data_IF_660545525671
#
_entry.id   IF_660545525671
#
_cell.length_a   1.000
_cell.length_b   1.000
_cell.length_c   1.000
_cell.angle_alpha   90.00
_cell.angle_beta   90.00
_cell.angle_gamma   90.00
#
_symmetry.space_group_name_H-M   'P 1'
#
loop_
_entity.id
_entity.type
_entity.pdbx_description
1 polymer ?
#
# COMPACT_ATOMS: atom_id res chain seq x y z
N UNK A 1 22.30 -24.21 18.03
CA UNK A 1 22.03 -23.36 18.36
C UNK A 1 20.75 -22.66 18.10
N UNK A 2 19.59 -22.30 18.43
CA UNK A 2 18.40 -21.75 18.92
C UNK A 2 18.56 -20.32 18.51
N UNK A 3 18.37 -19.32 17.49
CA UNK A 3 19.26 -17.86 17.56
C UNK A 3 17.59 -17.60 18.65
N UNK A 4 17.72 -17.16 19.36
CA UNK A 4 16.69 -16.32 20.86
C UNK A 4 16.24 -15.31 19.42
N UNK A 5 14.77 -14.71 19.20
CA UNK A 5 14.12 -14.28 18.27
C UNK A 5 13.59 -13.78 19.35
N UNK A 6 14.55 -12.45 19.36
CA UNK A 6 14.52 -10.84 20.18
C UNK A 6 13.53 -10.23 19.73
N UNK A 7 11.92 -10.26 20.42
CA UNK A 7 11.02 -9.37 20.38
C UNK A 7 11.23 -7.86 20.26
N UNK A 8 11.12 -7.48 19.66
CA UNK A 8 11.50 -5.43 20.13
C UNK A 8 9.80 -4.69 20.08
N UNK A 9 9.71 -4.47 20.64
CA UNK A 9 8.98 -3.07 21.07
C UNK A 9 8.80 -2.17 19.97
N UNK A 10 8.04 -1.38 19.11
CA UNK A 10 8.46 -0.43 18.42
C UNK A 10 7.25 0.41 19.17
N UNK A 11 6.99 1.58 19.25
CA UNK A 11 6.23 2.46 19.49
C UNK A 11 6.48 4.15 18.38
N UNK A 12 4.76 4.03 17.78
CA UNK A 12 4.56 5.01 17.69
C UNK A 12 5.32 6.66 17.88
N UNK A 13 6.03 7.28 17.52
CA UNK A 13 6.30 8.66 18.03
C UNK A 13 4.92 9.55 17.50
N UNK A 14 4.59 10.73 18.22
CA UNK A 14 3.48 11.23 18.09
C UNK A 14 2.87 11.90 16.88
N UNK A 15 3.96 11.88 16.14
CA UNK A 15 3.88 12.79 14.66
C UNK A 15 3.45 11.74 13.71
N UNK A 16 3.81 10.14 14.10
CA UNK A 16 3.24 8.92 13.29
C UNK A 16 2.05 8.69 13.86
N UNK A 17 1.49 8.60 15.31
CA UNK A 17 0.32 8.30 15.38
C UNK A 17 -0.89 9.24 14.97
N UNK A 18 -0.12 10.30 14.94
CA UNK A 18 -1.58 11.48 14.65
C UNK A 18 -1.37 11.38 12.92
N UNK A 19 -0.62 11.19 11.94
CA UNK A 19 -0.75 11.52 10.90
C UNK A 19 -1.43 9.85 10.47
N UNK A 20 -1.10 8.63 11.11
CA UNK A 20 -1.87 7.40 10.60
C UNK A 20 -3.16 7.53 10.97
N UNK A 21 -3.85 7.98 12.34
CA UNK A 21 -4.91 8.14 12.55
C UNK A 21 -5.94 9.57 11.51
N UNK A 22 -5.47 10.44 10.90
CA UNK A 22 -5.68 11.29 9.97
C UNK A 22 -6.27 10.75 8.70
N UNK A 23 -4.92 9.45 8.40
CA UNK A 23 -4.65 8.80 7.21
C UNK A 23 -6.00 7.71 6.92
N UNK A 24 -6.29 6.81 8.42
CA UNK A 24 -7.09 6.40 8.24
C UNK A 24 -8.69 6.83 7.95
N UNK A 25 -8.61 7.73 9.02
CA UNK A 25 -10.10 8.90 8.69
C UNK A 25 -10.57 9.17 7.08
N UNK A 26 -9.61 9.75 6.52
CA UNK A 26 -9.78 10.16 4.82
C UNK A 26 -10.02 8.95 4.34
N UNK A 27 -9.12 7.67 4.63
CA UNK A 27 -9.10 6.39 3.98
C UNK A 27 -10.67 5.95 4.09
N UNK A 28 -11.64 6.15 4.96
CA UNK A 28 -12.50 5.27 5.23
C UNK A 28 -13.44 6.20 4.71
N UNK A 29 -13.65 7.79 4.83
CA UNK A 29 -14.15 8.63 3.67
C UNK A 29 -14.38 8.64 2.69
N UNK A 30 -13.28 8.25 1.88
CA UNK A 30 -12.70 7.73 0.37
C UNK A 30 -13.05 6.57 0.12
N UNK A 31 -13.20 5.63 0.76
CA UNK A 31 -13.95 4.36 0.19
C UNK A 31 -15.39 4.08 0.76
N UNK A 32 -16.08 5.15 1.35
CA UNK A 32 -17.52 4.91 1.44
C UNK A 32 -18.27 5.35 0.22
N UNK A 33 -19.22 4.61 0.08
CA UNK A 33 -20.35 4.34 -1.33
C UNK A 33 -20.32 5.78 -2.04
N UNK A 34 -20.15 7.03 -1.16
CA UNK A 34 -20.27 8.45 -1.66
C UNK A 34 -18.87 8.67 -1.85
N UNK A 35 -17.49 8.70 -1.13
CA UNK A 35 -16.53 8.43 -1.76
C UNK A 35 -16.10 9.07 -3.06
N UNK A 36 -14.89 9.75 -2.82
CA UNK A 36 -13.90 9.95 -4.19
C UNK A 36 -12.80 9.07 -4.46
N UNK A 37 -12.81 8.14 -3.57
CA UNK A 37 -11.39 7.19 -3.86
C UNK A 37 -9.99 7.71 -3.47
N UNK A 38 -9.99 9.13 -2.89
CA UNK A 38 -8.93 10.02 -2.70
C UNK A 38 -8.63 9.91 -1.03
N UNK A 39 -7.82 9.25 -0.77
CA UNK A 39 -7.42 9.10 0.81
C UNK A 39 -6.79 10.46 1.01
N UNK A 40 -5.61 10.60 0.57
CA UNK A 40 -5.06 12.17 0.40
C UNK A 40 -3.18 11.56 0.37
N UNK A 41 -2.96 12.60 0.94
CA UNK A 41 -1.43 12.79 0.83
C UNK A 41 -0.35 12.95 2.10
N UNK A 42 0.40 12.20 2.55
CA UNK A 42 1.32 12.30 3.87
C UNK A 42 2.76 12.49 3.52
N UNK A 43 3.47 13.70 3.71
CA UNK A 43 3.93 14.32 3.91
C UNK A 43 5.01 13.99 5.00
N UNK A 44 6.35 13.31 4.93
CA UNK A 44 7.25 12.84 5.58
C UNK A 44 8.76 13.47 5.77
N UNK A 45 9.19 14.01 6.12
CA UNK A 45 10.56 14.56 6.44
C UNK A 45 11.62 13.44 6.28
N UNK A 46 12.42 12.81 5.32
CA UNK A 46 13.42 12.33 5.49
C UNK A 46 13.94 11.73 6.81
N UNK A 47 14.06 10.51 7.22
CA UNK A 47 14.60 10.22 8.62
C UNK A 47 12.96 10.10 9.25
N UNK A 48 12.02 10.36 8.92
CA UNK A 48 11.50 10.66 10.12
C UNK A 48 10.27 9.16 10.35
N UNK A 49 10.86 8.20 9.82
CA UNK A 49 10.55 6.91 10.40
C UNK A 49 8.78 6.61 9.18
N UNK A 50 9.09 7.22 7.73
CA UNK A 50 8.15 6.78 6.83
C UNK A 50 7.68 5.00 6.68
N UNK A 51 8.55 4.72 6.58
CA UNK A 51 8.37 2.75 6.69
C UNK A 51 7.43 2.22 7.73
N UNK A 52 7.64 2.82 8.87
CA UNK A 52 6.87 2.16 10.15
C UNK A 52 5.62 2.91 10.15
N UNK A 53 5.72 4.41 9.85
CA UNK A 53 4.28 5.21 9.46
C UNK A 53 3.35 4.17 8.79
N UNK A 54 3.76 3.57 7.20
CA UNK A 54 3.40 3.20 6.33
C UNK A 54 3.04 1.58 7.10
N UNK A 55 3.70 0.95 7.81
CA UNK A 55 3.27 -0.35 8.74
C UNK A 55 2.07 0.09 9.32
N UNK A 56 2.39 0.78 10.29
CA UNK A 56 1.32 1.06 11.75
C UNK A 56 -0.35 1.45 10.69
N UNK A 57 0.01 2.43 9.66
CA UNK A 57 -1.95 2.32 8.78
C UNK A 57 -1.97 1.20 8.36
N UNK A 58 -1.27 0.67 7.73
CA UNK A 58 -1.76 -0.84 7.14
C UNK A 58 -2.13 -1.47 8.27
N UNK A 59 -1.54 -1.73 9.13
CA UNK A 59 -2.19 -2.53 10.32
C UNK A 59 -3.24 -2.10 10.82
N UNK A 60 -3.67 -1.39 10.92
CA UNK A 60 -4.83 -0.48 10.99
C UNK A 60 -6.16 -0.45 10.54
N UNK A 61 -5.63 -0.44 9.10
CA UNK A 61 -6.85 -0.67 8.19
C UNK A 61 -6.91 -2.07 8.33
N UNK A 62 -6.34 -3.08 8.61
CA UNK A 62 -6.79 -4.72 8.62
C UNK A 62 -7.56 -4.83 9.62
N UNK A 63 -7.61 -3.85 10.69
CA UNK A 63 -8.09 -3.77 12.08
C UNK A 63 -9.70 -2.95 11.95
N UNK A 64 -9.86 -2.41 10.70
CA UNK A 64 -10.70 -1.41 11.06
C UNK A 64 -12.19 -1.87 10.03
N UNK A 65 -13.09 -1.79 11.08
CA UNK A 65 -14.24 -2.75 10.38
C UNK A 65 -14.67 -2.26 9.06
N UNK A 66 -14.93 -0.72 9.13
CA UNK A 66 -15.68 0.13 7.69
C UNK A 66 -14.90 -0.14 6.60
N UNK A 67 -13.58 -0.92 6.47
CA UNK A 67 -12.70 -0.95 5.75
C UNK A 67 -13.02 -2.83 5.35
N UNK A 68 -13.38 -3.58 5.74
CA UNK A 68 -13.83 -4.63 5.40
C UNK A 68 -12.57 -5.74 4.97
N UNK A 69 -11.41 -5.95 5.95
CA UNK A 69 -10.21 -6.12 5.82
C UNK A 69 -9.81 -5.62 4.56
N UNK A 70 -9.57 -5.12 3.85
CA UNK A 70 -9.05 -4.46 2.81
C UNK A 70 -7.58 -5.25 2.24
N UNK A 71 -7.75 -5.10 1.14
CA UNK A 71 -6.47 -5.41 -0.07
C UNK A 71 -5.30 -4.56 -0.40
N UNK A 72 -4.15 -4.52 0.76
CA UNK A 72 -3.33 -3.04 0.93
C UNK A 72 -2.05 -3.77 -0.44
N UNK A 73 -2.04 -2.97 -1.72
CA UNK A 73 -1.13 -2.64 -2.49
C UNK A 73 0.16 -1.13 -2.07
N UNK A 74 1.26 -1.81 -1.90
CA UNK A 74 2.35 -1.26 -1.51
C UNK A 74 3.28 -1.17 -2.87
N UNK A 75 3.19 0.43 -3.50
CA UNK A 75 3.57 0.68 -4.85
C UNK A 75 4.80 1.28 -4.91
N UNK A 76 6.17 0.59 -5.21
CA UNK A 76 7.40 1.30 -5.10
C UNK A 76 7.79 1.59 -6.93
N UNK A 77 8.49 2.64 -6.96
CA UNK A 77 8.97 3.40 -7.98
C UNK A 77 9.88 2.50 -8.96
N UNK A 78 10.48 1.78 -8.02
CA UNK A 78 11.72 0.84 -9.19
C UNK A 78 11.75 -0.67 -9.29
N UNK A 79 12.43 -1.05 -10.47
CA UNK A 79 12.18 -2.61 -10.57
C UNK A 79 13.02 -3.01 -9.47
N UNK A 80 13.65 -3.01 -8.55
CA UNK A 80 14.00 -3.33 -7.68
C UNK A 80 13.03 -3.04 -6.06
N UNK A 81 11.77 -3.96 -6.12
CA UNK A 81 11.14 -3.53 -4.40
C UNK A 81 12.41 -3.09 -3.50
N UNK A 82 12.01 -1.94 -2.95
CA UNK A 82 12.87 -1.49 -1.51
C UNK A 82 12.65 -2.69 -0.74
N UNK A 83 13.36 -3.60 -0.51
CA UNK A 83 13.81 -4.50 0.08
C UNK A 83 13.99 -4.51 1.47
N UNK A 84 14.26 -2.96 1.85
CA UNK A 84 14.16 -2.60 3.20
C UNK A 84 12.79 -1.91 3.61
N UNK A 85 12.26 -1.76 2.87
CA UNK A 85 10.30 -1.49 3.12
C UNK A 85 9.44 -2.70 3.25
N UNK A 86 10.01 -3.90 2.07
CA UNK A 86 9.45 -5.13 2.25
C UNK A 86 9.86 -5.69 3.45
N UNK A 87 10.74 -5.30 3.92
CA UNK A 87 11.55 -6.51 5.27
C UNK A 87 10.88 -5.79 6.84
N UNK A 88 10.70 -3.95 6.21
CA UNK A 88 10.26 -4.20 7.41
C UNK A 88 8.67 -4.61 7.84
N UNK A 89 7.78 -4.46 6.91
CA UNK A 89 6.50 -5.09 6.52
C UNK A 89 6.63 -6.40 7.30
N UNK A 90 7.43 -7.15 6.83
CA UNK A 90 7.90 -8.86 7.38
C UNK A 90 8.58 -9.25 8.37
N UNK A 91 8.82 -8.03 9.14
CA UNK A 91 9.20 -8.22 10.61
C UNK A 91 7.86 -7.69 11.12
N UNK A 92 6.58 -6.64 10.46
CA UNK A 92 5.71 -6.72 11.26
C UNK A 92 4.51 -7.49 10.91
N UNK A 93 4.42 -8.85 10.56
CA UNK A 93 3.47 -9.61 10.16
C UNK A 93 2.26 -9.86 11.16
N UNK A 94 2.52 -9.95 12.12
CA UNK A 94 1.94 -10.22 13.36
C UNK A 94 0.68 -8.89 13.57
N UNK A 95 1.52 -7.87 13.10
CA UNK A 95 0.69 -6.46 12.85
C UNK A 95 -0.49 -6.40 11.97
N UNK A 96 0.10 -6.75 11.05
CA UNK A 96 -0.97 -7.39 9.72
C UNK A 96 -1.99 -8.54 9.65
N UNK A 97 -1.54 -9.21 10.60
CA UNK A 97 -2.26 -10.29 11.07
C UNK A 97 -1.98 -11.23 9.18
N UNK A 98 -1.05 -11.28 8.59
CA UNK A 98 -0.60 -11.93 7.22
C UNK A 98 1.14 -11.54 7.16
N UNK A 99 1.54 -12.62 6.64
CA UNK A 99 2.53 -12.46 5.30
C UNK A 99 2.49 -11.05 4.36
N UNK A 100 3.40 -10.31 3.99
CA UNK A 100 3.29 -9.70 2.85
C UNK A 100 3.75 -10.40 1.89
N UNK A 101 3.37 -10.62 0.91
CA UNK A 101 3.63 -10.80 -0.94
C UNK A 101 4.00 -9.67 -1.67
N UNK A 102 4.86 -10.43 -2.62
CA UNK A 102 5.56 -9.91 -3.91
C UNK A 102 4.74 -10.36 -4.95
N UNK A 103 4.32 -9.17 -5.83
CA UNK A 103 3.54 -9.61 -7.38
C UNK A 103 5.00 -9.91 -8.19
N UNK A 104 4.98 -11.11 -8.99
CA UNK A 104 5.80 -11.93 -9.67
C UNK A 104 5.82 -11.03 -11.05
N UNK A 105 4.61 -10.97 -11.66
CA UNK A 105 4.54 -10.01 -12.66
C UNK A 105 3.29 -9.37 -12.65
N UNK A 106 2.37 -9.14 -13.75
CA UNK A 106 0.73 -8.18 -14.03
C UNK A 106 0.05 -9.73 -13.65
N UNK A 107 0.80 -10.98 -14.04
CA UNK A 107 -0.99 -11.60 -14.49
C UNK A 107 -1.02 -12.08 -12.72
N UNK A 108 0.32 -11.88 -11.83
CA UNK A 108 0.33 -12.77 -10.61
C UNK A 108 -0.28 -10.90 -9.71
N UNK A 109 -0.08 -10.17 -10.21
CA UNK A 109 -0.74 -8.74 -9.27
C UNK A 109 -2.22 -8.84 -9.97
N UNK A 110 -2.55 -9.28 -10.89
CA UNK A 110 -4.27 -9.56 -10.97
C UNK A 110 -4.93 -11.02 -10.71
N UNK A 111 -4.29 -11.81 -10.47
CA UNK A 111 -4.85 -12.91 -9.28
C UNK A 111 -4.98 -12.72 -7.95
N UNK A 112 -3.83 -11.69 -7.38
CA UNK A 112 -3.53 -11.39 -6.04
C UNK A 112 -4.72 -10.25 -5.77
N UNK A 113 -5.17 -9.47 -6.49
CA UNK A 113 -6.38 -8.45 -6.72
C UNK A 113 -7.74 -8.56 -6.74
N UNK A 114 -7.93 -10.28 -7.08
CA UNK A 114 -9.23 -11.03 -7.29
C UNK A 114 -9.57 -11.21 -6.37
N UNK A 115 -8.28 -12.07 -5.25
CA UNK A 115 -9.05 -12.51 -3.95
C UNK A 115 -10.25 -11.37 -3.17
N UNK A 116 -11.18 -12.28 -2.90
CA UNK A 116 -12.30 -11.74 -1.67
C UNK A 116 -11.84 -10.20 -0.85
N UNK A 117 -10.76 -10.64 -0.13
CA UNK A 117 -10.46 -9.85 0.82
C UNK A 117 -9.33 -10.00 1.27
N UNK A 118 -8.71 -8.63 2.03
CA UNK A 118 -7.37 -8.78 2.68
C UNK A 118 -5.45 -8.86 1.69
N UNK A 119 -4.64 -9.41 2.04
CA UNK A 119 -3.56 -9.42 1.31
C UNK A 119 -2.62 -7.51 1.74
N UNK A 120 -1.80 -7.89 1.60
CA UNK A 120 -0.33 -6.98 1.37
C UNK A 120 0.19 -7.49 0.87
N UNK A 121 0.34 -6.57 -0.58
CA UNK A 121 0.86 -6.96 -2.34
C UNK A 121 1.65 -5.97 -2.50
N UNK A 122 3.26 -6.12 -2.29
CA UNK A 122 4.02 -5.37 -3.14
C UNK A 122 4.32 -5.54 -4.23
N UNK A 123 4.52 -4.39 -5.15
CA UNK A 123 4.47 -4.20 -6.67
C UNK A 123 5.28 -3.10 -7.14
N UNK A 124 5.94 -3.01 -7.90
CA UNK A 124 6.41 -1.69 -8.88
C UNK A 124 5.15 -1.20 -9.84
N UNK A 125 5.32 0.37 -9.86
CA UNK A 125 4.43 0.79 -11.40
C UNK A 125 5.00 -0.07 -12.34
N UNK A 126 5.62 -0.60 -12.66
CA UNK A 126 5.88 -0.49 -13.74
C UNK A 126 4.52 -2.37 -14.37
N UNK A 127 4.28 -3.04 -13.07
CA UNK A 127 3.54 -4.06 -13.44
C UNK A 127 2.10 -3.69 -13.62
N UNK A 128 1.74 -2.29 -13.22
CA UNK A 128 0.18 -1.81 -13.78
C UNK A 128 0.36 -1.10 -15.23
N UNK A 129 1.20 -0.98 -16.20
CA UNK A 129 1.15 -0.95 -17.58
C UNK A 129 0.33 -2.04 -18.24
N UNK A 130 -0.62 -1.14 -19.42
CA UNK A 130 -0.68 -2.25 -20.59
C UNK A 130 0.84 -2.49 -21.23
N UNK A 131 0.65 -3.91 -21.66
CA UNK A 131 1.40 -4.54 -22.96
C UNK A 131 2.06 -3.54 -23.85
N UNK A 132 0.70 -2.80 -24.32
CA UNK A 132 0.99 -2.51 -26.08
C UNK A 132 0.86 -0.78 -24.94
N UNK A 133 1.52 0.29 -25.62
CA UNK A 133 0.98 1.66 -25.80
C UNK A 133 -0.58 1.96 -26.63
N UNK A 134 -0.81 2.40 -25.86
CA UNK A 134 -2.33 2.34 -26.27
C UNK A 134 -3.63 2.03 -25.86
N UNK A 135 -3.42 1.08 -25.23
CA UNK A 135 -4.48 0.24 -24.51
C UNK A 135 -4.96 0.63 -23.23
N UNK A 136 -6.17 0.70 -22.81
CA UNK A 136 -7.42 1.08 -22.15
C UNK A 136 -6.84 -0.05 -21.04
N UNK A 137 -6.43 -0.16 -19.77
CA UNK A 137 -6.28 -0.72 -18.51
C UNK A 137 -8.03 -1.53 -18.72
N UNK A 138 -7.41 -2.55 -18.48
CA UNK A 138 -8.91 -3.53 -18.14
C UNK A 138 -8.79 -3.50 -16.61
N UNK A 139 -9.96 -3.01 -16.25
CA UNK A 139 -10.23 -2.83 -14.82
C UNK A 139 -9.83 -3.81 -13.64
N UNK A 140 -9.04 -4.14 -13.39
CA UNK A 140 -8.04 -4.97 -12.43
C UNK A 140 -9.30 -5.60 -11.21
N UNK A 141 -10.15 -4.07 -10.66
CA UNK A 141 -11.17 -5.27 -9.90
C UNK A 141 -12.03 -4.29 -9.62
N UNK A 142 -13.23 -4.49 -9.42
CA UNK A 142 -14.21 -3.70 -9.05
C UNK A 142 -14.49 -3.43 -7.44
N UNK A 143 -13.36 -4.08 -6.60
CA UNK A 143 -13.67 -3.95 -5.11
C UNK A 143 -13.33 -2.13 -4.92
N UNK A 144 -14.09 -1.77 -3.54
CA UNK A 144 -13.66 -0.54 -3.33
C UNK A 144 -13.01 -0.89 -2.08
N UNK A 145 -12.67 -2.02 -1.20
CA UNK A 145 -11.53 -1.88 -0.30
C UNK A 145 -10.62 -2.69 -0.78
N UNK A 146 -9.69 -1.95 -1.93
CA UNK A 146 -8.42 -1.92 -2.36
C UNK A 146 -7.72 -0.70 -1.81
N UNK A 147 -6.62 -0.85 -1.54
CA UNK A 147 -5.99 0.60 -0.89
C UNK A 147 -4.83 0.62 -1.19
N UNK A 148 -4.80 1.48 -2.32
CA UNK A 148 -2.77 1.72 -2.89
C UNK A 148 -2.07 2.59 -2.02
N UNK A 149 -0.69 2.50 -1.64
CA UNK A 149 -0.28 2.91 -0.70
C UNK A 149 1.19 3.09 -1.80
N UNK A 150 1.25 4.44 -2.21
CA UNK A 150 2.72 4.95 -3.17
C UNK A 150 3.75 5.45 -2.62
N UNK A 151 4.66 4.54 -2.69
CA UNK A 151 6.22 5.37 -1.97
C UNK A 151 6.39 6.10 -2.51
N UNK A 152 7.32 7.46 -2.27
CA UNK A 152 8.07 8.35 -3.14
C UNK A 152 7.16 9.30 -4.39
N UNK A 153 5.98 9.12 -3.90
CA UNK A 153 4.82 9.16 -4.95
C UNK A 153 5.19 10.79 -5.50
N UNK A 154 6.37 11.68 -5.73
CA UNK A 154 6.40 12.60 -5.73
C UNK A 154 7.79 12.33 -7.14
N UNK A 155 8.48 11.10 -7.25
CA UNK A 155 9.27 10.88 -8.73
C UNK A 155 8.20 10.35 -9.46
N UNK A 156 6.97 9.65 -9.25
CA UNK A 156 6.34 9.21 -10.25
C UNK A 156 5.58 10.10 -10.66
N UNK A 157 5.43 11.40 -10.23
CA UNK A 157 4.73 12.47 -10.76
C UNK A 157 5.12 13.17 -11.77
N UNK A 158 6.57 12.92 -12.37
CA UNK A 158 6.95 12.98 -13.71
C UNK A 158 6.57 12.99 -14.98
N UNK A 159 5.66 11.60 -15.27
CA UNK A 159 4.90 11.02 -16.09
C UNK A 159 3.24 11.12 -15.51
N UNK A 160 2.43 11.83 -14.87
CA UNK A 160 1.81 12.15 -14.67
C UNK A 160 0.42 12.97 -14.86
N UNK A 161 1.17 13.86 -15.92
CA UNK A 161 0.64 14.68 -17.41
C UNK A 161 -0.19 14.13 -18.14
N UNK A 162 0.34 12.78 -18.54
CA UNK A 162 -0.54 12.08 -19.29
C UNK A 162 -0.71 10.11 -19.29
N UNK A 163 -0.26 10.17 -17.82
CA UNK A 163 -0.22 8.25 -17.65
C UNK A 163 -0.78 7.84 -16.71
N UNK A 164 -0.13 8.26 -15.11
CA UNK A 164 -0.22 7.39 -14.10
C UNK A 164 -1.47 7.35 -13.59
N UNK A 165 -1.90 8.34 -13.06
CA UNK A 165 -3.08 8.72 -12.51
C UNK A 165 -4.43 8.74 -13.19
N UNK A 166 -4.91 8.35 -13.79
CA UNK A 166 -5.37 8.11 -15.54
C UNK A 166 -5.75 6.55 -14.90
N UNK A 167 -4.86 5.83 -14.48
CA UNK A 167 -5.10 3.99 -14.38
C UNK A 167 -5.13 4.03 -13.35
N UNK A 168 -5.18 4.58 -12.59
CA UNK A 168 -5.67 4.01 -10.78
C UNK A 168 -6.96 4.73 -10.24
N UNK A 169 -7.42 5.21 -11.26
CA UNK A 169 -9.11 5.19 -11.27
C UNK A 169 -10.28 4.04 -11.60
#
# INVERSE_FOLDING_TARGET
GQSEKSVVKKLAAYHQYYAVNKAIYSTIKAASFSGDQRAGVVWHTQGSGKSLSMVFYSGKMVVTPQLNNPTIVVLTDRNDLDDQLFATFSRCRELLRQAPVQAADRADLRAKLTMASGGVVFTTIQKFFPEEKGDRHAVLSDRRNIVVIADEAHRSQYDFVDGFARHMR
#
